data_IF_571326593018
#
_entry.id   IF_571326593018
#
_cell.length_a   1.000
_cell.length_b   1.000
_cell.length_c   1.000
_cell.angle_alpha   90.00
_cell.angle_beta   90.00
_cell.angle_gamma   90.00
#
_symmetry.space_group_name_H-M   'P 1'
#
loop_
_entity.id
_entity.type
_entity.pdbx_description
1 polymer ?
#
# COMPACT_ATOMS: atom_id res chain seq x y z
N UNK A 1 -18.93 3.67 -23.38
CA UNK A 1 -17.74 3.10 -23.30
C UNK A 1 -16.79 3.63 -21.98
N UNK A 2 -16.83 2.80 -21.13
CA UNK A 2 -16.42 3.56 -19.44
C UNK A 2 -15.38 3.33 -20.23
N UNK A 3 -14.08 4.54 -19.91
CA UNK A 3 -12.24 4.45 -20.42
C UNK A 3 -12.43 3.38 -19.61
N UNK A 4 -10.83 2.33 -20.44
CA UNK A 4 -9.99 1.51 -19.69
C UNK A 4 -9.74 2.70 -18.70
N UNK A 5 -8.94 3.34 -19.08
CA UNK A 5 -8.38 4.50 -17.93
C UNK A 5 -9.43 4.34 -16.45
N UNK A 6 -10.53 4.27 -16.23
CA UNK A 6 -11.37 4.37 -15.32
C UNK A 6 -10.64 3.08 -14.33
N UNK A 7 -10.62 1.74 -14.87
CA UNK A 7 -10.27 0.89 -14.42
C UNK A 7 -8.87 0.56 -14.09
N UNK A 8 -8.36 1.28 -14.69
CA UNK A 8 -6.77 1.44 -13.97
C UNK A 8 -6.71 1.72 -12.74
N UNK A 9 -7.39 2.77 -12.25
CA UNK A 9 -7.47 3.21 -10.87
C UNK A 9 -5.85 4.07 -10.85
N UNK A 10 -5.60 4.74 -11.56
CA UNK A 10 -4.05 5.56 -11.20
C UNK A 10 -4.50 6.36 -9.76
N UNK A 11 -5.40 6.82 -9.31
CA UNK A 11 -5.47 7.08 -8.03
C UNK A 11 -5.40 6.50 -6.99
N UNK A 12 -5.96 4.93 -7.30
CA UNK A 12 -5.08 3.79 -6.25
C UNK A 12 -3.61 4.08 -6.05
N UNK A 13 -2.81 4.57 -6.87
CA UNK A 13 -1.20 4.64 -5.87
C UNK A 13 -1.07 5.29 -5.51
N UNK A 14 -1.96 6.17 -4.95
CA UNK A 14 -2.05 7.60 -4.42
C UNK A 14 -2.21 6.80 -2.74
N UNK A 15 -2.97 5.69 -2.57
CA UNK A 15 -3.05 4.86 -1.15
C UNK A 15 -1.46 4.52 -1.13
N UNK A 16 -1.11 3.94 -1.79
CA UNK A 16 0.24 2.98 -1.65
C UNK A 16 1.50 3.69 -1.81
N UNK A 17 1.74 5.41 -2.35
CA UNK A 17 2.65 6.43 -2.15
C UNK A 17 2.95 6.33 -1.13
N UNK A 18 2.52 6.47 0.54
CA UNK A 18 2.72 5.73 1.37
C UNK A 18 4.27 5.41 1.76
N UNK A 19 4.25 4.30 0.96
CA UNK A 19 4.93 2.75 1.19
C UNK A 19 6.18 3.29 0.34
N UNK A 20 6.32 4.59 -0.76
CA UNK A 20 7.58 4.12 -1.46
C UNK A 20 8.10 6.03 -0.76
N UNK A 21 7.20 6.98 0.04
CA UNK A 21 7.99 7.52 0.45
C UNK A 21 8.64 7.47 1.77
N UNK A 22 7.87 6.48 2.15
CA UNK A 22 8.83 5.84 3.49
C UNK A 22 9.82 5.30 3.21
N UNK A 23 10.09 4.36 1.89
CA UNK A 23 11.52 3.98 1.52
C UNK A 23 12.20 5.06 1.17
N UNK A 24 11.91 6.52 0.49
CA UNK A 24 12.07 7.61 0.17
C UNK A 24 13.31 8.09 1.38
N UNK A 25 12.79 8.50 2.51
CA UNK A 25 12.86 8.73 3.39
C UNK A 25 14.23 8.39 4.27
N UNK A 26 14.31 6.61 4.01
CA UNK A 26 15.01 6.04 4.72
C UNK A 26 16.16 5.46 3.62
N UNK A 27 16.20 6.21 2.30
CA UNK A 27 17.10 5.93 1.35
C UNK A 27 18.38 6.96 1.33
N UNK A 28 19.35 6.56 1.75
CA UNK A 28 20.83 6.65 1.84
C UNK A 28 21.55 7.08 0.39
N UNK A 29 20.97 6.54 -0.58
CA UNK A 29 21.56 7.43 -1.95
C UNK A 29 20.67 7.12 -3.20
N UNK A 30 20.16 8.23 -3.73
CA UNK A 30 19.47 8.30 -4.41
C UNK A 30 19.84 9.50 -5.87
N UNK A 31 19.66 9.26 -6.78
CA UNK A 31 19.65 10.39 -7.75
C UNK A 31 18.05 10.83 -8.71
N UNK A 32 17.87 11.66 -8.82
CA UNK A 32 16.92 12.51 -10.04
C UNK A 32 16.20 11.39 -10.86
N UNK A 33 16.76 10.64 -11.48
CA UNK A 33 16.95 9.42 -12.33
C UNK A 33 16.36 7.74 -12.22
N UNK A 34 16.98 7.57 -10.66
CA UNK A 34 16.13 6.74 -10.03
C UNK A 34 14.94 7.29 -9.01
N UNK A 35 14.44 8.06 -8.84
CA UNK A 35 13.35 8.82 -8.00
C UNK A 35 12.23 8.56 -9.57
N UNK A 36 12.59 9.46 -10.50
CA UNK A 36 11.83 9.75 -11.63
C UNK A 36 10.94 8.12 -12.10
N UNK A 37 12.28 7.12 -12.44
CA UNK A 37 11.44 5.97 -12.82
C UNK A 37 11.62 4.66 -12.45
N UNK A 38 11.76 4.77 -10.76
CA UNK A 38 11.13 4.05 -10.13
C UNK A 38 9.91 4.38 -9.61
N UNK A 39 9.67 5.55 -9.52
CA UNK A 39 7.89 6.30 -9.16
C UNK A 39 6.98 6.41 -10.61
N UNK A 40 7.84 5.95 -11.48
CA UNK A 40 6.49 5.88 -12.87
C UNK A 40 6.66 4.38 -13.21
N UNK A 41 7.24 3.32 -13.21
CA UNK A 41 7.74 1.90 -12.82
C UNK A 41 6.43 1.38 -12.32
N UNK A 42 6.26 1.85 -10.49
CA UNK A 42 5.46 1.69 -9.92
C UNK A 42 4.17 2.27 -10.21
N UNK A 43 3.88 3.54 -9.93
CA UNK A 43 2.73 4.20 -9.80
C UNK A 43 2.13 4.13 -11.03
N UNK A 44 2.86 4.41 -12.31
CA UNK A 44 2.12 4.78 -13.39
C UNK A 44 1.96 3.39 -14.61
N UNK A 45 3.26 2.51 -13.67
CA UNK A 45 2.87 0.54 -14.86
C UNK A 45 2.53 0.10 -14.19
N UNK A 46 2.92 -0.39 -12.79
CA UNK A 46 3.01 -1.60 -12.63
C UNK A 46 1.47 -1.53 -11.18
N UNK A 47 1.28 -0.55 -10.74
CA UNK A 47 -0.45 -0.76 -9.86
C UNK A 47 -0.88 -0.61 -10.49
N UNK A 48 -1.21 0.42 -11.81
CA UNK A 48 -1.98 0.25 -12.53
C UNK A 48 -2.21 -1.60 -13.27
N UNK A 49 -1.80 -1.80 -13.74
CA UNK A 49 -1.50 -2.98 -14.58
C UNK A 49 -2.13 -4.26 -13.40
N UNK A 50 -1.81 -4.25 -12.23
CA UNK A 50 -1.98 -5.00 -11.12
C UNK A 50 -3.64 -4.65 -10.91
N UNK A 51 -3.99 -3.26 -10.93
CA UNK A 51 -5.58 -3.34 -11.06
C UNK A 51 -6.41 -3.37 -11.91
N UNK A 52 -6.16 -3.45 -13.08
CA UNK A 52 -6.36 -3.53 -14.16
C UNK A 52 -6.76 -5.03 -14.32
N UNK A 53 -5.89 -6.14 -13.98
CA UNK A 53 -5.91 -7.53 -14.25
C UNK A 53 -6.85 -8.32 -12.81
N UNK A 54 -6.82 -7.55 -11.72
CA UNK A 54 -7.71 -7.67 -10.60
C UNK A 54 -9.66 -7.45 -11.26
N UNK A 55 -9.39 -6.32 -11.28
CA UNK A 55 -10.63 -5.39 -11.98
C UNK A 55 -11.01 -6.43 -12.87
N UNK A 56 -10.79 -6.87 -14.62
CA UNK A 56 -10.63 -7.61 -15.46
C UNK A 56 -11.41 -9.54 -14.68
N UNK A 57 -10.52 -9.90 -13.65
CA UNK A 57 -11.24 -11.09 -12.95
C UNK A 57 -12.77 -10.93 -11.85
N UNK A 58 -13.17 -9.57 -11.40
CA UNK A 58 -14.04 -9.16 -11.03
C UNK A 58 -15.16 -8.94 -11.71
N UNK A 59 -14.99 -9.40 -13.14
CA UNK A 59 -16.36 -9.45 -13.88
C UNK A 59 -17.83 -10.41 -13.57
N UNK A 60 -16.94 -11.38 -12.85
CA UNK A 60 -18.25 -12.59 -12.41
C UNK A 60 -18.01 -12.62 -10.86
N UNK A 61 -18.23 -11.52 -10.13
CA UNK A 61 -18.38 -11.47 -8.52
C UNK A 61 -19.76 -10.92 -8.24
N UNK A 62 -19.63 -9.58 -9.35
CA UNK A 62 -20.92 -8.41 -9.11
C UNK A 62 -21.38 -8.90 -10.26
N UNK A 63 -22.83 -9.63 -10.78
CA UNK A 63 -23.88 -10.00 -11.84
C UNK A 63 -24.59 -8.22 -11.40
N UNK A 64 -24.50 -7.52 -10.53
CA UNK A 64 -25.54 -6.08 -10.12
C UNK A 64 -23.85 -5.23 -10.73
N UNK A 65 -22.80 -5.03 -10.89
CA UNK A 65 -21.83 -3.99 -11.04
C UNK A 65 -22.45 -3.26 -12.44
N UNK A 66 -22.80 -1.99 -12.44
CA UNK A 66 -23.07 -1.65 -13.59
C UNK A 66 -22.61 -0.94 -14.81
N UNK A 67 -20.85 -2.12 -14.63
CA UNK A 67 -20.36 -1.87 -16.16
C UNK A 67 -19.19 -3.10 -16.24
N UNK A 68 -19.78 -3.71 -17.29
CA UNK A 68 -19.18 -5.08 -17.49
C UNK A 68 -17.67 -4.62 -18.10
N UNK A 69 -16.58 -5.46 -17.98
CA UNK A 69 -15.63 -4.66 -18.26
C UNK A 69 -14.30 -4.98 -19.72
N UNK A 70 -14.18 -3.99 -19.86
CA UNK A 70 -13.87 -4.53 -21.59
C UNK A 70 -12.79 -5.28 -21.67
N UNK A 71 -12.94 -6.55 -22.70
CA UNK A 71 -11.69 -7.44 -22.97
C UNK A 71 -10.15 -6.61 -22.80
N UNK A 72 -10.34 -5.75 -23.40
CA UNK A 72 -9.08 -5.13 -23.74
C UNK A 72 -8.07 -4.72 -22.25
N UNK A 73 -8.79 -4.77 -20.98
CA UNK A 73 -8.04 -4.34 -20.08
C UNK A 73 -7.22 -5.49 -19.84
N UNK A 74 -7.46 -6.49 -19.62
CA UNK A 74 -6.83 -7.92 -19.87
C UNK A 74 -5.42 -7.91 -20.78
N UNK A 75 -5.16 -7.82 -21.54
CA UNK A 75 -4.15 -7.34 -22.55
C UNK A 75 -3.48 -6.25 -22.00
N UNK A 76 -4.15 -4.95 -21.76
CA UNK A 76 -3.47 -3.26 -21.09
C UNK A 76 -2.94 -3.94 -20.08
N UNK A 77 -3.18 -4.99 -19.05
CA UNK A 77 -2.80 -4.85 -17.98
C UNK A 77 -1.48 -5.90 -18.05
N UNK A 78 -1.59 -6.62 -18.48
CA UNK A 78 -0.31 -7.49 -18.84
C UNK A 78 0.56 -6.87 -20.17
N UNK A 79 0.32 -6.18 -20.84
CA UNK A 79 1.22 -5.22 -21.42
C UNK A 79 2.07 -4.47 -20.58
N UNK A 80 1.28 -3.07 -19.36
CA UNK A 80 1.88 -2.67 -18.61
C UNK A 80 2.66 -3.31 -17.47
N UNK A 81 2.41 -4.56 -17.53
CA UNK A 81 3.71 -5.48 -16.55
C UNK A 81 4.57 -6.00 -17.27
N UNK A 82 4.22 -6.42 -18.00
CA UNK A 82 5.44 -6.84 -19.45
C UNK A 82 6.14 -5.38 -19.73
N UNK A 83 5.90 -4.23 -19.66
CA UNK A 83 6.47 -2.70 -19.80
C UNK A 83 7.13 -2.39 -18.16
N UNK A 84 6.80 -2.66 -17.51
CA UNK A 84 7.21 -1.92 -16.18
C UNK A 84 8.17 -3.32 -15.63
N UNK A 85 8.72 -4.05 -16.22
CA UNK A 85 9.40 -5.89 -15.98
C UNK A 85 10.58 -5.81 -16.79
N UNK A 86 10.28 -4.81 -18.21
CA UNK A 86 11.48 -4.55 -19.27
C UNK A 86 12.16 -3.33 -18.57
N UNK A 87 11.16 -2.28 -18.39
CA UNK A 87 12.03 -0.93 -17.87
C UNK A 87 12.95 -1.08 -16.89
N UNK A 88 12.33 -1.70 -15.39
CA UNK A 88 12.27 -1.96 -14.27
C UNK A 88 14.34 -2.92 -14.65
N UNK A 89 14.45 -4.05 -15.57
CA UNK A 89 15.37 -4.66 -15.76
C UNK A 89 16.26 -3.51 -16.26
N UNK A 90 15.94 -2.73 -17.43
CA UNK A 90 17.20 -1.48 -17.99
C UNK A 90 17.18 -0.49 -17.67
N UNK A 91 16.66 -0.01 -16.91
CA UNK A 91 16.68 1.20 -15.79
C UNK A 91 18.02 0.77 -14.50
N UNK A 92 17.70 0.16 -13.98
CA UNK A 92 18.07 -0.68 -12.59
C UNK A 92 18.73 -1.73 -12.63
N UNK A 93 18.32 -2.84 -12.21
CA UNK A 93 18.97 -4.14 -12.27
C UNK A 93 17.84 -5.63 -12.33
N UNK A 94 18.68 -6.48 -12.29
CA UNK A 94 17.87 -8.07 -11.98
C UNK A 94 17.11 -7.71 -10.88
N UNK A 95 17.49 -7.46 -9.66
CA UNK A 95 16.87 -7.63 -8.61
C UNK A 95 15.51 -7.19 -8.42
N UNK A 96 15.75 -5.50 -8.50
CA UNK A 96 14.70 -4.85 -8.81
C UNK A 96 13.45 -5.17 -9.80
N UNK A 97 14.11 -5.85 -11.12
CA UNK A 97 12.65 -6.62 -12.02
C UNK A 97 12.19 -8.15 -11.47
N UNK A 98 13.14 -8.59 -10.61
CA UNK A 98 12.33 -9.95 -10.11
C UNK A 98 11.55 -9.45 -8.82
N UNK A 99 11.47 -8.14 -8.10
CA UNK A 99 10.55 -7.63 -7.15
C UNK A 99 9.22 -7.34 -8.15
N UNK A 100 9.36 -7.00 -8.60
CA UNK A 100 8.48 -6.60 -9.95
C UNK A 100 7.57 -7.71 -10.71
N UNK A 101 8.43 -8.46 -10.88
CA UNK A 101 7.73 -10.17 -11.24
C UNK A 101 7.33 -10.64 -9.88
N UNK A 102 8.04 -10.57 -9.05
CA UNK A 102 7.05 -11.21 -7.85
C UNK A 102 5.75 -10.57 -7.63
N UNK A 103 5.84 -8.85 -7.32
CA UNK A 103 4.75 -8.57 -6.81
C UNK A 103 3.23 -8.74 -7.74
N UNK A 104 3.28 -9.00 -9.68
CA UNK A 104 2.65 -9.35 -10.19
C UNK A 104 2.19 -10.28 -10.55
N UNK A 105 3.10 -11.10 -10.24
CA UNK A 105 2.31 -12.37 -10.34
C UNK A 105 1.78 -12.66 -8.57
N UNK A 106 1.83 -12.04 -7.72
CA UNK A 106 1.24 -12.16 -6.67
C UNK A 106 0.02 -11.21 -6.49
N UNK A 107 -0.49 -10.12 -7.69
CA UNK A 107 -1.48 -9.99 -8.16
C UNK A 107 -2.44 -10.27 -8.62
N UNK A 108 -1.71 -11.44 -10.10
CA UNK A 108 -1.94 -12.30 -11.09
C UNK A 108 -3.14 -13.41 -10.10
N UNK A 109 -1.76 -13.90 -9.32
CA UNK A 109 -2.57 -15.16 -8.24
C UNK A 109 -3.64 -14.61 -7.04
N UNK A 110 -3.63 -14.12 -6.53
CA UNK A 110 -4.80 -13.26 -5.81
C UNK A 110 -6.28 -13.15 -6.60
N UNK A 111 -6.08 -12.74 -8.42
CA UNK A 111 -6.66 -12.54 -8.87
C UNK A 111 -7.65 -13.63 -10.03
N UNK A 112 -6.33 -14.13 -10.42
CA UNK A 112 -6.71 -15.70 -11.60
C UNK A 112 -7.52 -16.83 -10.32
N UNK A 113 -8.46 -17.45 -11.39
CA UNK A 113 -8.93 -18.33 -10.58
C UNK A 113 -8.62 -19.62 -10.60
N UNK A 114 -7.29 -20.15 -10.88
CA UNK A 114 -6.34 -21.34 -10.99
C UNK A 114 -5.90 -21.20 -9.53
N UNK A 115 -6.03 -20.14 -8.69
CA UNK A 115 -5.27 -19.87 -7.29
C UNK A 115 -5.99 -19.08 -6.27
N UNK A 116 -6.83 -18.16 -6.90
CA UNK A 116 -7.63 -17.45 -6.34
C UNK A 116 -7.25 -16.73 -4.78
N UNK A 117 -6.35 -16.70 -4.28
CA UNK A 117 -5.82 -16.71 -3.06
C UNK A 117 -7.23 -15.19 -2.40
N UNK A 118 -7.58 -14.49 -3.29
CA UNK A 118 -8.77 -13.86 -2.71
C UNK A 118 -10.32 -14.57 -1.99
N UNK A 119 -10.11 -15.90 -2.27
CA UNK A 119 -11.33 -16.88 -2.11
C UNK A 119 -11.57 -16.53 -0.55
N UNK A 120 -9.80 -16.95 0.36
CA UNK A 120 -9.53 -17.25 1.30
C UNK A 120 -9.13 -16.14 2.06
N UNK A 121 -10.25 -15.86 3.25
CA UNK A 121 -10.65 -14.42 3.69
C UNK A 121 -9.19 -14.41 4.18
N UNK A 122 -8.56 -15.06 5.23
CA UNK A 122 -7.22 -14.56 6.01
C UNK A 122 -6.01 -14.48 5.00
N UNK A 123 -6.20 -15.35 4.32
CA UNK A 123 -5.12 -16.11 3.46
C UNK A 123 -4.84 -14.58 2.42
N UNK A 124 -6.20 -14.26 2.20
CA UNK A 124 -5.79 -13.30 0.72
C UNK A 124 -5.85 -11.71 1.55
N UNK A 125 -6.16 -11.53 2.89
CA UNK A 125 -5.77 -10.50 3.84
C UNK A 125 -4.11 -10.22 4.00
N UNK A 126 -3.78 -11.41 4.59
CA UNK A 126 -2.34 -11.09 4.77
C UNK A 126 -1.37 -11.31 3.43
N UNK A 127 -1.97 -11.95 2.16
CA UNK A 127 -1.02 -11.77 1.19
C UNK A 127 -1.07 -10.69 0.62
N UNK A 128 -2.48 -9.51 0.87
CA UNK A 128 -2.51 -8.18 0.67
C UNK A 128 -0.97 -7.27 1.46
N UNK A 129 -1.41 -7.57 2.65
CA UNK A 129 -0.34 -7.32 3.57
C UNK A 129 1.38 -7.50 3.13
N UNK A 130 1.72 -8.61 3.19
CA UNK A 130 2.83 -8.99 2.64
C UNK A 130 3.41 -8.23 1.38
N UNK A 131 2.39 -8.21 0.06
CA UNK A 131 2.80 -8.04 -1.29
C UNK A 131 2.60 -6.41 -1.35
N UNK A 132 1.77 -5.71 -0.63
CA UNK A 132 1.15 -4.85 -0.90
C UNK A 132 1.96 -3.72 0.06
N UNK A 133 2.21 -4.36 1.13
CA UNK A 133 3.14 -3.56 2.26
C UNK A 133 4.39 -4.05 2.34
N UNK A 134 5.38 -5.30 2.62
CA UNK A 134 7.00 -5.35 2.90
C UNK A 134 7.04 -5.46 1.11
N UNK A 135 6.42 -6.48 0.49
CA UNK A 135 7.43 -6.67 -0.56
C UNK A 135 7.65 -5.03 -1.55
N UNK A 136 6.13 -4.61 -1.84
CA UNK A 136 5.98 -2.97 -2.11
C UNK A 136 6.78 -2.28 -1.77
N UNK A 137 7.02 -1.98 -0.36
CA UNK A 137 8.42 -1.04 0.79
C UNK A 137 9.89 -1.89 0.09
N UNK A 138 10.41 -3.40 -0.19
CA UNK A 138 11.60 -3.86 -0.59
C UNK A 138 11.80 -3.51 -2.13
N UNK A 139 10.80 -3.63 -2.73
CA UNK A 139 10.15 -3.21 -4.31
C UNK A 139 10.97 -1.41 -4.27
N UNK A 140 10.02 -0.51 -3.84
CA UNK A 140 10.50 1.11 -3.59
C UNK A 140 12.01 1.07 -3.27
N UNK A 141 12.38 0.75 -2.48
CA UNK A 141 13.89 0.90 -1.75
C UNK A 141 14.51 0.61 -2.47
N UNK A 142 14.28 -0.71 -3.13
CA UNK A 142 15.12 -1.73 -4.29
C UNK A 142 15.23 -0.40 -5.66
N UNK A 143 14.46 0.18 -5.82
CA UNK A 143 14.45 1.12 -7.27
C UNK A 143 15.30 2.64 -6.88
N UNK A 144 14.82 3.17 -5.39
CA UNK A 144 15.09 4.48 -4.98
C UNK A 144 16.85 4.06 -5.53
N UNK A 145 17.51 3.29 -4.42
CA UNK A 145 18.92 3.29 -3.85
C UNK A 145 19.37 2.37 -5.10
N UNK A 146 18.84 1.75 -6.16
CA UNK A 146 19.17 0.71 -7.37
C UNK A 146 20.19 -0.26 -6.42
N UNK A 147 19.83 -0.72 -5.81
CA UNK A 147 20.48 -1.86 -4.91
C UNK A 147 20.51 -3.17 -4.85
N UNK A 148 21.54 -4.03 -5.03
CA UNK A 148 21.51 -5.32 -5.20
C UNK A 148 20.65 -6.11 -3.82
N UNK A 149 20.24 -7.41 -4.06
CA UNK A 149 19.48 -8.36 -3.28
C UNK A 149 20.15 -8.29 -1.69
N UNK A 150 21.54 -8.15 -1.68
CA UNK A 150 22.31 -8.38 -0.16
C UNK A 150 21.91 -7.14 0.54
N UNK A 151 21.76 -5.73 -0.20
CA UNK A 151 21.55 -4.80 0.74
C UNK A 151 19.76 -4.90 0.94
N UNK A 152 19.07 -5.24 0.62
CA UNK A 152 17.32 -5.47 0.68
C UNK A 152 17.53 -6.59 2.19
N UNK A 153 18.05 -7.37 2.00
CA UNK A 153 17.90 -8.35 2.98
C UNK A 153 18.67 -7.86 5.14
N UNK A 154 18.74 -6.66 4.72
CA UNK A 154 19.43 -5.64 5.99
C UNK A 154 18.55 -5.42 6.61
N UNK A 155 18.47 -5.76 8.03
CA UNK A 155 17.96 -4.86 9.28
C UNK A 155 17.54 -3.80 9.22
N UNK A 156 17.79 -2.78 8.78
CA UNK A 156 17.54 -1.49 8.29
C UNK A 156 16.62 -1.46 7.39
N UNK A 157 16.22 -2.53 6.47
CA UNK A 157 15.10 -2.42 5.02
C UNK A 157 13.89 -3.64 5.98
N UNK A 158 14.41 -4.29 6.03
CA UNK A 158 12.92 -5.58 6.85
C UNK A 158 12.37 -4.83 7.31
N UNK A 159 13.21 -4.40 8.67
CA UNK A 159 11.76 -3.82 10.04
C UNK A 159 11.04 -2.61 9.26
N UNK A 160 11.52 -1.28 8.36
CA UNK A 160 10.30 -0.96 7.52
C UNK A 160 9.52 -1.43 6.59
N UNK A 161 10.35 -2.62 6.28
CA UNK A 161 8.83 -3.75 5.20
C UNK A 161 8.07 -4.35 6.07
N UNK A 162 8.20 -4.76 7.07
CA UNK A 162 7.00 -5.36 7.88
C UNK A 162 6.53 -4.25 8.75
N UNK A 163 7.11 -3.30 8.98
CA UNK A 163 6.10 -1.52 8.98
C UNK A 163 5.53 -1.99 8.20
N UNK A 164 5.48 -1.60 6.87
CA UNK A 164 4.63 -1.38 5.69
C UNK A 164 3.31 -2.54 5.82
N UNK A 165 3.75 -3.69 6.15
CA UNK A 165 3.14 -4.71 6.16
C UNK A 165 1.78 -4.54 7.37
N UNK A 166 2.76 -4.59 8.32
CA UNK A 166 1.45 -4.00 9.21
C UNK A 166 0.95 -2.97 9.81
N UNK A 167 0.97 -1.68 8.97
CA UNK A 167 -0.02 -0.53 7.92
C UNK A 167 -0.67 -1.39 7.52
N UNK A 168 -0.20 -2.41 6.40
CA UNK A 168 -1.61 -2.80 5.56
C UNK A 168 -2.75 -3.93 6.17
N UNK A 169 -1.91 -4.50 7.27
CA UNK A 169 -2.99 -5.30 8.26
C UNK A 169 -3.88 -3.91 8.65
N UNK A 170 -3.42 -3.08 9.39
CA UNK A 170 -4.93 -2.16 10.12
C UNK A 170 -5.54 -1.97 8.78
N UNK A 171 -5.21 -1.15 7.66
CA UNK A 171 -5.85 -0.65 7.09
C UNK A 171 -6.80 -1.70 6.29
N UNK A 172 -6.58 -3.20 5.50
CA UNK A 172 -7.28 -3.56 5.13
C UNK A 172 -8.49 -4.97 5.94
N UNK A 173 -7.81 -4.72 7.53
CA UNK A 173 -8.82 -4.98 8.17
C UNK A 173 -9.94 -4.12 8.65
N UNK A 174 -9.66 -2.46 8.14
CA UNK A 174 -11.10 -1.83 8.20
C UNK A 174 -11.94 -1.97 6.49
N UNK A 175 -11.46 -2.99 5.64
CA UNK A 175 -12.11 -3.09 4.00
C UNK A 175 -12.80 -3.91 4.47
N UNK A 176 -12.29 -5.20 5.34
CA UNK A 176 -13.18 -6.57 5.39
C UNK A 176 -14.45 -6.95 5.60
N UNK A 177 -15.12 -7.24 4.72
CA UNK A 177 -16.81 -7.27 5.16
C UNK A 177 -17.05 -8.62 6.45
N UNK A 178 -15.83 -9.72 6.48
CA UNK A 178 -16.31 -11.00 7.34
C UNK A 178 -15.65 -10.20 8.62
N UNK A 179 -15.00 -9.21 8.53
CA UNK A 179 -14.02 -8.62 9.69
C UNK A 179 -15.10 -7.80 10.32
N UNK A 180 -15.80 -7.03 9.66
CA UNK A 180 -16.51 -5.44 9.86
C UNK A 180 -17.73 -5.95 10.83
N UNK A 181 -17.74 -7.14 11.23
CA UNK A 181 -19.38 -7.31 12.01
C UNK A 181 -19.56 -7.15 13.84
N UNK A 182 -20.19 -6.01 13.50
CA UNK A 182 -20.22 -5.30 15.01
C UNK A 182 -19.42 -5.10 15.96
N UNK A 183 -19.08 -5.01 17.49
CA UNK A 183 -18.23 -4.30 18.01
C UNK A 183 -16.86 -4.95 17.94
N UNK A 184 -16.86 -6.38 17.97
CA UNK A 184 -15.88 -7.27 17.97
C UNK A 184 -14.71 -6.79 16.33
N UNK A 185 -15.52 -6.61 15.40
CA UNK A 185 -14.56 -6.11 14.36
C UNK A 185 -14.41 -4.87 14.49
N UNK A 186 -14.68 -3.59 14.93
CA UNK A 186 -14.10 -2.48 15.54
C UNK A 186 -13.09 -2.75 16.33
N UNK A 187 -13.01 -3.32 17.13
CA UNK A 187 -11.67 -3.23 18.15
C UNK A 187 -10.97 -4.25 17.72
N UNK A 188 -10.98 -5.00 16.20
CA UNK A 188 -9.92 -5.83 15.91
C UNK A 188 -9.04 -4.49 15.12
N UNK A 189 -9.91 -3.72 14.15
CA UNK A 189 -9.75 -3.15 13.39
C UNK A 189 -8.74 -1.84 14.42
N UNK A 190 -8.97 -1.40 15.44
CA UNK A 190 -8.19 -0.51 16.40
C UNK A 190 -7.15 -1.16 17.16
N UNK A 191 -7.23 -2.33 17.26
CA UNK A 191 -6.24 -3.14 18.33
C UNK A 191 -5.37 -3.42 17.01
N UNK A 192 -5.39 -3.56 15.66
CA UNK A 192 -4.32 -3.52 14.58
C UNK A 192 -3.91 -1.92 14.21
N UNK A 193 -4.33 -1.27 14.23
CA UNK A 193 -3.87 0.43 14.12
C UNK A 193 -3.25 0.66 15.37
N UNK A 194 -3.61 0.06 16.83
CA UNK A 194 -2.38 0.34 17.78
C UNK A 194 -1.41 -0.39 18.22
N UNK A 195 -1.29 -1.39 17.36
CA UNK A 195 -0.29 -2.55 17.26
C UNK A 195 0.50 -1.75 15.73
N UNK A 196 0.12 -1.68 14.90
CA UNK A 196 0.77 -0.62 13.99
C UNK A 196 1.56 0.80 14.01
N UNK A 197 0.94 1.71 15.11
CA UNK A 197 1.11 2.75 15.82
C UNK A 197 2.55 2.61 16.62
N UNK A 198 2.72 1.46 17.37
CA UNK A 198 3.39 1.30 18.77
C UNK A 198 5.08 0.96 17.98
N UNK A 199 4.67 0.06 16.40
CA UNK A 199 5.76 -0.36 15.94
C UNK A 199 6.49 0.68 15.77
N UNK A 200 5.50 1.82 15.17
CA UNK A 200 6.27 2.75 14.27
C UNK A 200 7.20 3.51 15.54
N UNK A 201 5.76 3.82 16.41
CA UNK A 201 6.96 4.66 17.46
C UNK A 201 7.99 4.13 18.29
N UNK A 202 8.01 2.53 18.06
CA UNK A 202 9.77 1.71 18.56
C UNK A 202 10.87 2.16 17.24
N UNK A 203 10.37 2.09 16.13
CA UNK A 203 11.20 2.21 15.06
C UNK A 203 11.57 3.57 15.24
N UNK A 204 10.93 4.61 15.39
CA UNK A 204 11.21 6.08 15.23
C UNK A 204 12.06 6.47 17.06
N UNK A 205 11.80 5.45 17.65
CA UNK A 205 13.22 5.47 18.59
C UNK A 205 14.16 4.98 18.88
N UNK A 206 14.23 3.98 18.12
CA UNK A 206 15.69 3.30 18.03
C UNK A 206 15.98 3.60 16.73
N UNK A 207 15.82 3.65 15.33
CA UNK A 207 16.54 4.27 14.56
C UNK A 207 16.61 6.07 13.78
N UNK A 208 15.71 6.76 14.59
CA UNK A 208 15.71 8.66 14.35
C UNK A 208 15.90 9.57 15.79
N UNK A 209 14.67 9.80 16.52
CA UNK A 209 14.22 10.10 17.48
C UNK A 209 12.78 10.28 17.93
N UNK A 210 12.48 10.28 19.00
CA UNK A 210 11.49 10.16 19.53
C UNK A 210 10.33 11.70 19.36
N UNK A 211 11.02 12.26 18.92
CA UNK A 211 10.42 13.65 18.13
C UNK A 211 9.61 13.33 17.01
N UNK A 212 10.28 12.39 16.06
CA UNK A 212 9.37 12.02 14.95
C UNK A 212 7.81 11.11 15.73
N UNK A 213 8.75 10.40 16.41
CA UNK A 213 7.30 9.49 17.42
C UNK A 213 6.18 10.25 17.55
N UNK A 214 6.46 11.49 18.28
CA UNK A 214 5.53 12.50 18.85
C UNK A 214 4.83 13.35 17.95
N UNK A 215 5.77 13.88 16.38
CA UNK A 215 4.92 14.16 15.49
C UNK A 215 4.28 13.14 14.40
N UNK A 216 4.36 11.73 14.21
CA UNK A 216 3.46 10.65 13.92
C UNK A 216 2.38 10.48 14.45
N UNK A 217 2.34 10.29 15.93
CA UNK A 217 0.93 10.68 16.65
C UNK A 217 -0.15 11.35 16.33
N UNK A 218 0.59 12.58 16.41
CA UNK A 218 0.16 14.28 16.34
C UNK A 218 -0.56 13.95 14.48
N UNK A 219 0.16 13.76 13.55
CA UNK A 219 -0.20 13.92 12.05
C UNK A 219 -1.46 12.05 12.20
N UNK A 220 -1.41 11.48 13.17
CA UNK A 220 -1.93 10.16 12.94
C UNK A 220 -3.46 10.45 13.61
N UNK A 221 -3.70 11.23 14.46
CA UNK A 221 -4.75 11.33 15.70
C UNK A 221 -5.79 11.75 14.60
N UNK A 222 -5.94 12.24 13.68
CA UNK A 222 -7.25 12.32 12.78
C UNK A 222 -7.72 10.66 12.54
N UNK A 223 -7.12 10.06 12.02
CA UNK A 223 -7.37 9.15 11.91
C UNK A 223 -7.70 7.71 12.63
N UNK A 224 -7.27 7.73 13.97
CA UNK A 224 -7.49 7.52 15.57
C UNK A 224 -8.75 7.71 15.95
N UNK A 225 -9.25 9.35 15.53
CA UNK A 225 -10.16 9.53 16.27
C UNK A 225 -11.48 9.36 15.31
N UNK A 226 -10.98 9.18 13.88
CA UNK A 226 -12.46 9.22 13.20
C UNK A 226 -12.82 7.23 13.53
N UNK A 227 -11.94 6.53 13.60
CA UNK A 227 -12.17 5.04 13.84
C UNK A 227 -12.66 4.86 15.64
N UNK A 228 -12.06 5.70 16.38
CA UNK A 228 -12.67 5.90 17.83
C UNK A 228 -14.52 6.22 17.65
N UNK A 229 -14.41 7.32 17.04
CA UNK A 229 -16.15 7.93 16.52
C UNK A 229 -16.39 6.74 16.06
N UNK A 230 -16.35 5.89 15.18
CA UNK A 230 -16.84 4.51 14.66
C UNK A 230 -17.65 3.45 15.74
N UNK A 231 -16.01 3.42 16.73
CA UNK A 231 -16.61 2.60 17.70
C UNK A 231 -17.59 3.06 18.38
N UNK A 232 -17.87 4.40 18.46
CA UNK A 232 -18.35 4.96 19.74
C UNK A 232 -20.08 5.12 19.00
N UNK A 233 -20.26 4.97 17.58
CA UNK A 233 -21.27 5.35 17.30
C UNK A 233 -22.22 3.76 17.13
N UNK A 234 -21.17 2.76 16.93
CA UNK A 234 -21.48 1.57 16.66
C UNK A 234 -22.40 0.63 18.29
N UNK A 235 -21.61 1.46 19.13
CA UNK A 235 -22.45 1.02 20.64
C UNK A 235 -23.62 1.44 20.60
N UNK A 236 -23.92 2.70 20.10
CA UNK A 236 -25.18 3.32 19.81
C UNK A 236 -26.63 3.32 18.91
N UNK A 237 -26.09 2.48 18.10
CA UNK A 237 -26.70 2.45 16.98
C UNK A 237 -26.08 1.28 15.89
N UNK A 238 -26.47 0.50 16.36
CA UNK A 238 -25.56 -0.82 15.22
C UNK A 238 -25.37 -1.05 14.00
N UNK A 239 -26.53 -0.08 13.78
CA UNK A 239 -27.15 -0.38 11.97
C UNK A 239 -26.44 0.74 11.18
N UNK A 240 -26.07 2.14 12.40
CA UNK A 240 -25.55 2.93 11.83
C UNK A 240 -23.83 3.07 10.90
N UNK A 241 -23.44 2.16 11.00
CA UNK A 241 -21.69 2.01 11.63
C UNK A 241 -21.19 1.43 10.09
N UNK A 242 -21.93 1.01 9.06
CA UNK A 242 -21.55 0.78 8.31
C UNK A 242 -21.02 1.90 6.71
N UNK A 243 -21.31 3.12 8.10
CA UNK A 243 -20.88 4.77 7.38
C UNK A 243 -18.93 4.91 7.47
N UNK A 244 -18.46 4.86 6.50
CA UNK A 244 -17.05 5.90 6.23
C UNK A 244 -15.76 5.53 5.99
N UNK A 245 -15.94 4.07 5.95
CA UNK A 245 -14.56 3.17 5.81
C UNK A 245 -13.39 3.36 4.18
N UNK A 246 -13.98 4.09 3.28
CA UNK A 246 -13.43 4.42 2.25
C UNK A 246 -12.67 6.20 2.78
N UNK A 247 -13.55 6.64 3.54
CA UNK A 247 -12.54 7.78 3.92
C UNK A 247 -11.79 7.58 5.18
N UNK A 248 -11.61 7.28 6.03
CA UNK A 248 -11.40 6.92 6.70
C UNK A 248 -9.58 6.05 6.11
N UNK A 249 -9.85 5.20 4.94
CA UNK A 249 -8.59 5.05 4.27
C UNK A 249 -8.13 6.28 3.40
N UNK A 250 -8.79 6.45 3.00
CA UNK A 250 -8.32 8.10 2.45
C UNK A 250 -7.44 9.16 3.38
N UNK A 251 -8.39 9.10 4.19
CA UNK A 251 -7.88 9.76 5.46
C UNK A 251 -6.32 9.52 6.33
N UNK A 252 -6.05 8.22 6.10
CA UNK A 252 -5.03 7.09 6.39
C UNK A 252 -3.69 7.37 5.60
N UNK A 253 -4.44 7.35 4.04
CA UNK A 253 -3.13 7.82 2.98
C UNK A 253 -2.85 9.09 2.96
N UNK A 254 -3.42 10.23 3.53
CA UNK A 254 -3.06 11.53 3.45
C UNK A 254 -2.40 11.72 4.71
N UNK A 255 -2.42 11.57 5.92
CA UNK A 255 -1.58 11.69 6.89
C UNK A 255 -0.29 10.99 6.68
N UNK A 256 -0.41 9.53 6.20
CA UNK A 256 0.97 9.07 5.69
C UNK A 256 1.78 9.81 5.45
N UNK A 257 1.22 10.06 3.58
CA UNK A 257 2.16 10.95 2.74
C UNK A 257 2.24 12.06 3.45
N UNK A 258 1.50 12.81 4.09
CA UNK A 258 2.03 14.23 4.49
C UNK A 258 2.84 13.94 5.39
N UNK A 259 3.09 13.03 6.62
CA UNK A 259 3.77 12.74 7.51
C UNK A 259 5.37 12.37 6.93
N UNK A 260 5.52 11.56 6.00
CA UNK A 260 6.84 11.01 5.33
C UNK A 260 6.96 11.80 4.25
N UNK A 261 6.22 12.69 4.07
CA UNK A 261 6.90 14.28 3.06
C UNK A 261 7.59 15.17 4.08
N UNK A 262 6.66 15.72 4.96
CA UNK A 262 7.29 16.42 5.78
C UNK A 262 8.84 15.89 6.76
N UNK A 263 8.53 14.55 6.79
CA UNK A 263 9.96 13.79 7.17
C UNK A 263 11.12 13.51 6.12
N UNK A 264 10.83 13.34 5.45
CA UNK A 264 11.87 13.74 4.14
C UNK A 264 12.91 15.34 4.44
N UNK A 265 11.67 16.33 3.67
CA UNK A 265 11.86 17.61 3.94
C UNK A 265 12.78 17.79 5.07
N UNK A 266 12.49 17.42 6.22
CA UNK A 266 13.54 17.82 7.52
C UNK A 266 14.58 16.93 7.50
N UNK A 267 14.83 15.80 7.29
CA UNK A 267 15.68 14.80 7.04
C UNK A 267 16.87 14.95 6.14
N UNK A 268 16.33 15.63 4.97
CA UNK A 268 17.30 16.49 3.77
C UNK A 268 18.01 17.81 4.16
N UNK A 269 17.03 18.50 4.95
CA UNK A 269 17.01 20.00 5.47
C UNK A 269 16.50 20.64 4.50
N UNK A 270 15.51 20.00 3.44
CA UNK A 270 15.09 21.31 2.34
C UNK A 270 14.23 22.57 2.91
N UNK A 271 14.05 22.16 3.88
CA UNK A 271 13.51 23.59 4.83
C UNK A 271 14.54 24.21 5.09
N UNK A 272 15.51 24.43 5.01
CA UNK A 272 16.36 25.58 5.69
C UNK A 272 16.63 26.98 4.58
N UNK A 273 16.07 26.67 3.56
CA UNK A 273 16.53 27.49 2.49
C UNK A 273 15.27 28.74 2.69
#
# INVERSE_FOLDING_TARGET
>A
MVSVFLHLRFLHAYFLMPVYLFALVISPNFTERQLLWSFVIIHLLLYPASHGYNRYFDQYKNAGGALKNPPALYFISVLLHAVALALGWLFFNMWFALLILIYGLAAIAYSYRGVWLREYPIVGWVARALFQGALAFMMCYAGINNYPLAGLLKAKVLIPAALCALMFVAICSSMETHLKRGLRGHLFVLITFLMATIAYLLYFHFYFSDYYGIVFIVAFSPVALFFLYGVYKNLRTPEAAEYGHTIGFFLAATCFNAFFIWMFLRITNLLQL
#
